data_IF_895531246097
#
_entry.id   IF_895531246097
#
_cell.length_a   1.000
_cell.length_b   1.000
_cell.length_c   1.000
_cell.angle_alpha   90.00
_cell.angle_beta   90.00
_cell.angle_gamma   90.00
#
_symmetry.space_group_name_H-M   'P 1'
#
loop_
_entity.id
_entity.type
_entity.pdbx_description
1 polymer ?
#
# COMPACT_ATOMS: atom_id res chain seq x y z
N UNK A 1 -8.26 -36.88 7.74
CA UNK A 1 -9.08 -35.26 7.49
C UNK A 1 -8.17 -34.78 6.54
N UNK A 2 -9.22 -34.87 4.82
CA UNK A 2 -8.58 -33.62 4.01
C UNK A 2 -8.55 -32.29 4.06
N UNK A 3 -7.95 -31.46 4.54
CA UNK A 3 -7.72 -30.32 4.66
C UNK A 3 -7.26 -29.87 3.56
N UNK A 4 -8.60 -29.16 2.57
CA UNK A 4 -8.32 -29.06 1.11
C UNK A 4 -7.79 -27.32 1.78
N UNK A 5 -7.11 -26.91 1.19
CA UNK A 5 -6.29 -25.54 1.26
C UNK A 5 -6.79 -25.05 -0.27
N UNK A 6 -8.02 -24.68 0.06
CA UNK A 6 -8.63 -23.91 -1.19
C UNK A 6 -7.89 -22.30 -1.17
N UNK A 7 -7.02 -22.36 -2.16
CA UNK A 7 -6.91 -21.11 -2.82
C UNK A 7 -7.84 -20.00 -3.11
N UNK A 8 -8.17 -18.92 -2.68
CA UNK A 8 -9.00 -18.23 -2.94
C UNK A 8 -8.65 -16.97 -3.42
N UNK A 9 -9.62 -16.17 -4.46
CA UNK A 9 -9.42 -15.15 -5.00
C UNK A 9 -9.80 -13.93 -3.99
N UNK A 10 -8.88 -12.89 -3.59
CA UNK A 10 -9.29 -11.97 -2.77
C UNK A 10 -8.77 -10.84 -3.44
N UNK A 11 -9.92 -9.47 -3.37
CA UNK A 11 -9.03 -8.02 -3.68
C UNK A 11 -7.91 -7.72 -3.22
N UNK A 12 -6.78 -7.20 -3.85
CA UNK A 12 -6.00 -6.21 -2.98
C UNK A 12 -6.34 -4.85 -2.70
N UNK A 13 -6.17 -4.45 -2.16
CA UNK A 13 -6.12 -2.47 -1.95
C UNK A 13 -4.82 -2.02 -1.29
N UNK A 14 -4.27 -1.08 -2.33
CA UNK A 14 -3.41 -0.68 -1.99
C UNK A 14 -3.57 0.66 -0.87
N UNK A 15 -2.66 0.86 0.36
CA UNK A 15 -3.23 1.57 1.76
C UNK A 15 -1.75 2.33 1.61
N UNK A 16 -1.29 3.69 1.58
CA UNK A 16 -0.33 4.59 2.02
C UNK A 16 -0.97 5.21 3.56
N UNK A 17 -0.35 5.43 4.57
CA UNK A 17 -0.70 5.83 5.72
C UNK A 17 0.74 6.73 6.11
N UNK A 18 0.53 8.08 6.10
CA UNK A 18 1.19 9.16 6.44
C UNK A 18 1.31 9.00 7.92
N UNK A 19 2.65 9.21 8.43
CA UNK A 19 2.88 9.16 9.68
C UNK A 19 3.09 10.84 10.16
N UNK A 20 3.11 10.98 11.27
CA UNK A 20 3.77 11.89 12.05
C UNK A 20 4.88 12.61 11.51
N UNK A 21 6.39 12.00 11.46
CA UNK A 21 7.45 12.09 11.59
C UNK A 21 7.72 12.38 9.83
N UNK A 22 6.57 12.16 9.04
CA UNK A 22 6.39 12.34 7.61
C UNK A 22 6.69 11.02 6.29
N UNK A 23 7.32 9.79 7.42
CA UNK A 23 7.18 8.52 7.29
C UNK A 23 6.12 7.99 6.26
N UNK A 24 6.03 7.35 5.26
CA UNK A 24 4.89 6.72 4.70
C UNK A 24 4.95 5.14 5.27
N UNK A 25 4.08 4.43 6.36
CA UNK A 25 3.57 3.15 5.82
C UNK A 25 2.62 2.81 4.69
N UNK A 26 2.98 1.73 4.08
CA UNK A 26 2.75 1.39 2.74
C UNK A 26 2.21 -0.50 2.93
N UNK A 27 1.28 -0.86 3.36
CA UNK A 27 0.35 -1.63 3.36
C UNK A 27 -0.38 -2.21 2.38
N UNK A 28 -1.02 -3.54 1.64
CA UNK A 28 -1.80 -3.50 1.24
C UNK A 28 -2.90 -3.98 2.02
N UNK A 29 -4.07 -4.24 2.08
CA UNK A 29 -5.46 -4.97 2.93
C UNK A 29 -5.87 -5.35 1.58
N UNK A 30 -6.14 -7.24 2.16
CA UNK A 30 -6.78 -7.62 1.58
C UNK A 30 -7.96 -8.62 1.95
N UNK A 31 -9.05 -8.16 1.31
CA UNK A 31 -10.81 -9.04 1.67
C UNK A 31 -11.03 -9.32 0.19
N UNK A 32 -11.93 -10.31 0.47
CA UNK A 32 -12.54 -11.17 -0.71
C UNK A 32 -12.61 -10.60 -1.84
N UNK A 33 -12.71 -11.18 -2.79
CA UNK A 33 -13.18 -10.37 -4.05
C UNK A 33 -14.60 -9.82 -4.06
N UNK A 34 -15.51 -10.44 -3.55
CA UNK A 34 -17.25 -10.13 -3.76
C UNK A 34 -16.93 -8.90 -2.88
N UNK A 35 -16.08 -8.23 -2.26
CA UNK A 35 -16.11 -7.11 -0.92
C UNK A 35 -15.78 -5.66 -1.85
N UNK A 36 -16.86 -5.12 -1.41
CA UNK A 36 -16.71 -3.67 -2.22
C UNK A 36 -16.97 -2.78 -1.59
N UNK A 37 -16.97 -2.84 -0.43
CA UNK A 37 -17.74 -1.85 0.73
C UNK A 37 -16.16 -1.19 1.16
N UNK A 38 -15.63 0.07 0.42
CA UNK A 38 -14.78 1.02 0.23
C UNK A 38 -14.83 2.00 2.15
N UNK A 39 -15.37 1.92 2.52
CA UNK A 39 -15.80 2.56 3.86
C UNK A 39 -15.26 1.71 4.82
N UNK A 40 -15.21 0.49 4.88
CA UNK A 40 -15.07 -0.67 5.35
C UNK A 40 -13.28 -1.00 5.26
N UNK A 41 -13.26 -0.84 4.33
CA UNK A 41 -11.76 -0.89 3.95
C UNK A 41 -10.64 0.08 4.46
N UNK A 42 -11.64 1.16 4.46
CA UNK A 42 -10.90 2.53 5.15
C UNK A 42 -10.99 1.94 6.77
N UNK A 43 -11.83 1.55 7.12
CA UNK A 43 -12.00 1.54 8.88
C UNK A 43 -11.21 0.64 9.05
N UNK A 44 -10.79 -0.99 8.23
CA UNK A 44 -9.31 -1.96 8.75
C UNK A 44 -8.62 -1.30 8.47
N UNK A 45 -7.81 -0.16 7.27
CA UNK A 45 -6.40 0.08 7.47
C UNK A 45 -6.78 1.47 8.89
N UNK A 46 -7.95 2.03 9.20
CA UNK A 46 -7.60 2.91 10.24
C UNK A 46 -7.23 2.58 11.35
N UNK A 47 -7.76 0.87 12.06
CA UNK A 47 -7.89 -0.09 12.92
C UNK A 47 -6.23 -0.08 13.13
N UNK A 48 -5.59 -0.74 12.11
CA UNK A 48 -4.30 -1.08 12.22
C UNK A 48 -3.66 -0.24 12.44
N UNK A 49 -3.90 0.98 11.72
CA UNK A 49 -2.18 2.11 11.87
C UNK A 49 -2.69 2.97 13.21
N UNK A 50 -4.09 2.59 14.52
CA UNK A 50 -4.22 2.70 15.17
C UNK A 50 -3.36 1.43 16.37
N UNK A 51 -3.51 0.16 15.87
CA UNK A 51 -3.07 -0.74 16.72
C UNK A 51 -1.27 -0.70 16.69
N UNK A 52 -0.99 -0.13 15.53
CA UNK A 52 0.67 0.11 15.29
C UNK A 52 1.14 0.98 16.29
N UNK A 53 -0.01 1.69 17.02
CA UNK A 53 0.77 2.77 17.73
C UNK A 53 0.88 4.32 17.12
N UNK A 54 0.12 4.38 15.66
CA UNK A 54 0.33 5.35 14.55
C UNK A 54 -1.28 6.21 14.78
N UNK A 55 -1.81 6.61 16.11
CA UNK A 55 -3.17 6.84 15.74
C UNK A 55 -3.22 8.36 15.21
N UNK A 56 -1.92 9.43 14.78
CA UNK A 56 -2.25 10.21 14.33
C UNK A 56 -1.70 10.08 12.74
N UNK A 57 -1.64 8.91 12.10
CA UNK A 57 -1.45 8.71 11.13
C UNK A 57 -2.67 9.35 10.26
N UNK A 58 -2.46 9.44 9.02
CA UNK A 58 -3.59 9.83 8.02
C UNK A 58 -3.59 9.30 6.87
N UNK A 59 -4.69 8.26 7.07
CA UNK A 59 -5.29 7.31 5.91
C UNK A 59 -6.25 8.24 4.83
N UNK A 60 -5.94 8.31 3.16
CA UNK A 60 -6.84 9.10 2.87
C UNK A 60 -7.48 8.23 2.00
N UNK A 61 -8.78 8.23 2.28
CA UNK A 61 -9.30 7.30 1.34
C UNK A 61 -9.75 7.65 0.46
N UNK A 62 -9.31 8.46 -0.22
CA UNK A 62 -8.98 8.35 -1.69
C UNK A 62 -7.73 7.85 -2.53
N UNK A 63 -7.12 7.24 -1.58
CA UNK A 63 -6.05 6.44 -1.72
C UNK A 63 -6.28 4.93 -1.38
N UNK A 64 -7.36 4.71 -1.35
CA UNK A 64 -7.87 3.12 -0.65
C UNK A 64 -8.47 2.42 -2.09
N UNK A 65 -7.60 2.15 -3.20
CA UNK A 65 -8.24 1.64 -4.38
C UNK A 65 -7.81 0.14 -4.72
N UNK A 66 -8.82 -0.75 -4.89
CA UNK A 66 -8.54 -1.89 -5.33
C UNK A 66 -7.84 -1.82 -6.50
N UNK A 67 -6.71 -2.65 -6.21
CA UNK A 67 -5.81 -2.68 -7.89
C UNK A 67 -6.09 -3.94 -8.68
N UNK A 68 -5.98 -5.10 -7.69
CA UNK A 68 -6.06 -6.33 -8.72
C UNK A 68 -6.43 -7.82 -7.73
N UNK A 69 -7.37 -8.67 -8.73
CA UNK A 69 -7.24 -9.37 -7.96
C UNK A 69 -5.81 -10.99 -7.90
N UNK A 70 -5.70 -11.41 -6.88
CA UNK A 70 -4.82 -12.13 -6.48
C UNK A 70 -5.28 -13.62 -5.52
N UNK A 71 -4.28 -14.56 -5.98
CA UNK A 71 -4.80 -15.97 -5.68
C UNK A 71 -3.67 -15.92 -4.06
N UNK A 72 -4.59 -16.14 -2.69
CA UNK A 72 -3.91 -16.24 -1.84
C UNK A 72 -3.78 -17.38 -1.21
N UNK A 73 -2.38 -17.74 -0.30
CA UNK A 73 -2.13 -19.11 -0.23
C UNK A 73 -3.43 -19.49 1.45
N UNK A 74 -3.54 -20.89 1.53
CA UNK A 74 -4.76 -21.04 2.25
C UNK A 74 -4.68 -20.72 3.87
N UNK A 75 -3.75 -20.45 4.12
CA UNK A 75 -3.11 -19.56 5.55
C UNK A 75 -4.06 -18.09 5.50
N UNK A 76 -3.68 -17.26 4.76
CA UNK A 76 -4.39 -15.85 4.10
C UNK A 76 -5.54 -16.24 4.16
N UNK A 77 -6.25 -17.16 3.53
CA UNK A 77 -7.27 -17.49 3.15
C UNK A 77 -8.14 -17.62 4.57
N UNK A 78 -8.46 -18.77 5.45
CA UNK A 78 -8.59 -19.07 6.51
C UNK A 78 -8.55 -17.44 7.27
N UNK A 79 -7.09 -16.86 7.48
CA UNK A 79 -7.31 -15.74 8.21
C UNK A 79 -8.72 -14.65 7.64
N UNK A 80 -8.27 -14.28 6.77
CA UNK A 80 -9.91 -13.60 5.53
C UNK A 80 -11.20 -14.13 6.10
N UNK A 81 -11.46 -15.68 6.19
CA UNK A 81 -12.63 -16.34 6.47
C UNK A 81 -12.74 -15.92 7.75
N UNK A 82 -11.98 -16.12 8.40
CA UNK A 82 -11.91 -16.11 10.34
C UNK A 82 -12.20 -14.20 10.60
N UNK A 83 -11.84 -13.18 10.08
CA UNK A 83 -11.46 -11.83 10.59
C UNK A 83 -12.17 -10.98 9.46
N UNK A 84 -12.86 -11.64 8.20
CA UNK A 84 -13.19 -10.65 6.99
C UNK A 84 -12.06 -9.49 6.16
N UNK A 85 -10.94 -9.73 6.71
CA UNK A 85 -9.64 -9.12 5.85
C UNK A 85 -8.24 -9.76 6.80
N UNK A 86 -6.93 -9.43 5.52
CA UNK A 86 -6.05 -9.40 5.96
C UNK A 86 -4.88 -8.09 6.37
N UNK A 87 -4.09 -7.97 6.41
CA UNK A 87 -3.29 -6.69 6.50
C UNK A 87 -1.50 -7.82 5.90
N UNK A 88 -1.16 -7.02 4.56
CA UNK A 88 -0.01 -7.49 4.53
C UNK A 88 1.29 -6.44 4.03
N UNK A 89 1.87 -6.15 5.43
CA UNK A 89 3.02 -5.27 5.65
C UNK A 89 3.95 -4.90 4.40
N UNK A 90 4.16 -4.10 3.40
CA UNK A 90 5.20 -3.84 2.75
C UNK A 90 6.20 -3.20 2.78
N UNK A 91 6.28 -2.05 3.09
CA UNK A 91 7.43 -1.31 3.32
C UNK A 91 7.23 0.13 4.08
N UNK A 92 8.30 0.48 4.96
CA UNK A 92 8.16 1.84 5.77
C UNK A 92 9.04 2.67 4.97
N UNK A 93 8.48 3.57 4.19
CA UNK A 93 8.57 4.37 3.30
C UNK A 93 9.29 6.10 4.36
N UNK A 94 10.66 5.82 4.18
CA UNK A 94 10.79 7.42 4.84
C UNK A 94 10.96 8.93 4.22
N UNK A 95 10.56 9.71 5.13
CA UNK A 95 10.14 11.35 4.66
C UNK A 95 11.35 11.87 3.43
N UNK A 96 12.16 11.39 3.33
CA UNK A 96 13.59 11.52 2.82
C UNK A 96 14.38 10.61 2.12
N UNK A 97 14.80 10.49 1.00
CA UNK A 97 15.32 9.51 0.22
C UNK A 97 16.61 9.33 1.30
N UNK A 98 17.36 8.03 1.20
CA UNK A 98 18.90 7.75 1.92
C UNK A 98 19.82 8.68 0.49
N UNK A 99 20.82 8.23 1.29
CA UNK A 99 21.86 9.24 0.35
C UNK A 99 22.31 8.74 -0.76
N UNK A 100 22.36 7.44 -1.28
CA UNK A 100 22.05 6.27 -1.90
C UNK A 100 21.01 5.53 -2.59
N UNK A 101 20.20 6.34 -2.98
CA UNK A 101 18.58 5.59 -3.05
C UNK A 101 18.89 4.68 -4.23
N UNK A 102 18.10 2.98 -4.44
CA UNK A 102 18.09 2.57 -5.18
C UNK A 102 16.64 3.32 -6.06
N UNK A 103 16.73 2.61 -7.15
CA UNK A 103 15.74 2.45 -8.42
C UNK A 103 14.16 2.33 -7.41
N UNK A 104 14.17 1.21 -6.45
CA UNK A 104 13.18 0.68 -5.54
C UNK A 104 12.80 2.10 -4.85
N UNK A 105 13.73 2.32 -4.16
CA UNK A 105 13.48 4.08 -3.25
C UNK A 105 13.04 4.81 -3.88
N UNK A 106 13.36 5.29 -5.01
CA UNK A 106 12.87 6.55 -5.79
C UNK A 106 11.36 5.86 -6.48
N UNK A 107 11.37 4.89 -6.81
CA UNK A 107 9.71 4.86 -7.12
C UNK A 107 8.64 4.40 -5.86
N UNK A 108 9.24 4.02 -4.99
CA UNK A 108 8.30 3.88 -3.40
C UNK A 108 8.10 5.54 -2.75
N UNK A 109 9.45 6.01 -2.79
CA UNK A 109 9.40 7.81 -2.79
C UNK A 109 8.70 8.92 -3.40
N UNK A 110 8.04 8.39 -4.64
CA UNK A 110 7.24 8.92 -6.01
C UNK A 110 5.78 8.35 -5.77
N UNK A 111 5.77 7.34 -5.05
CA UNK A 111 3.85 6.78 -5.08
C UNK A 111 3.69 7.04 -3.76
N UNK A 112 4.80 6.93 -2.68
CA UNK A 112 3.61 7.19 -1.08
C UNK A 112 3.74 8.77 -1.05
N UNK A 113 4.49 9.45 -1.71
CA UNK A 113 4.62 11.07 -1.69
C UNK A 113 3.48 11.79 -3.00
N UNK A 114 3.41 11.55 -4.22
CA UNK A 114 2.56 11.89 -4.91
C UNK A 114 1.77 11.40 -5.33
N UNK A 115 0.18 11.63 -5.52
CA UNK A 115 -0.81 10.75 -5.95
C UNK A 115 -0.87 11.03 -7.15
N UNK A 116 -0.11 11.33 -7.99
CA UNK A 116 -0.16 10.83 -9.58
C UNK A 116 0.77 9.86 -9.89
N UNK A 117 1.36 9.56 -9.09
CA UNK A 117 2.44 8.39 -8.94
C UNK A 117 1.71 6.74 -8.57
N UNK A 118 0.81 7.12 -7.43
CA UNK A 118 0.77 6.00 -6.98
C UNK A 118 0.66 4.44 -8.02
N UNK A 119 -0.22 4.69 -8.90
CA UNK A 119 -1.31 3.28 -9.61
C UNK A 119 -0.02 3.74 -10.72
N UNK A 120 1.13 4.31 -11.05
CA UNK A 120 1.92 4.52 -12.50
C UNK A 120 2.51 3.07 -12.07
N UNK A 121 2.48 2.13 -13.31
CA UNK A 121 3.52 1.31 -13.85
C UNK A 121 4.72 2.07 -13.98
N UNK A 122 5.88 1.22 -13.09
CA UNK A 122 7.60 1.69 -13.16
C UNK A 122 8.19 0.93 -13.90
N UNK A 123 7.27 0.09 -14.25
CA UNK A 123 8.00 -1.38 -14.71
C UNK A 123 8.82 -0.71 -16.51
N UNK A 124 10.09 -1.38 -16.58
CA UNK A 124 10.74 -0.93 -17.52
C UNK A 124 11.03 0.40 -18.07
N UNK A 125 10.92 1.44 -16.77
CA UNK A 125 10.49 2.93 -16.66
C UNK A 125 12.07 3.18 -16.66
N UNK A 126 12.90 3.90 -17.19
CA UNK A 126 14.41 4.11 -17.19
C UNK A 126 14.96 5.04 -15.40
N UNK A 127 15.99 4.30 -15.23
CA UNK A 127 16.32 5.01 -14.09
C UNK A 127 16.26 6.65 -13.99
N UNK A 128 16.93 7.19 -14.83
CA UNK A 128 17.50 8.58 -15.22
C UNK A 128 15.79 9.37 -15.49
N UNK A 129 14.96 8.71 -16.58
CA UNK A 129 13.43 9.24 -16.01
C UNK A 129 12.61 9.61 -14.58
N UNK A 130 12.95 8.17 -13.78
CA UNK A 130 12.46 8.18 -12.10
C UNK A 130 13.09 9.13 -11.52
N UNK A 131 14.57 9.86 -11.43
CA UNK A 131 15.15 10.88 -11.46
C UNK A 131 14.14 12.04 -11.65
N UNK A 132 14.14 12.39 -12.74
CA UNK A 132 13.74 13.56 -13.95
C UNK A 132 12.61 13.52 -13.40
N UNK A 133 11.67 12.79 -13.08
CA UNK A 133 10.30 12.98 -12.16
C UNK A 133 10.36 13.44 -10.86
N UNK A 134 11.25 12.88 -9.82
CA UNK A 134 11.71 13.27 -8.62
C UNK A 134 12.04 15.00 -8.25
N UNK A 135 12.63 15.18 -9.55
CA UNK A 135 13.13 16.47 -9.76
C UNK A 135 11.97 18.01 -9.68
N UNK A 136 11.40 17.21 -11.21
CA UNK A 136 9.91 17.99 -11.30
C UNK A 136 9.28 18.24 -10.29
N UNK A 137 9.15 16.94 -8.93
CA UNK A 137 8.14 17.24 -8.34
C UNK A 137 9.02 18.49 -6.75
N UNK A 138 9.66 17.86 -6.82
CA UNK A 138 10.71 18.76 -6.00
C UNK A 138 10.77 20.58 -6.20
N UNK A 139 10.68 20.60 -7.65
CA UNK A 139 10.94 22.32 -8.51
C UNK A 139 9.19 23.17 -8.25
N UNK A 140 8.34 22.28 -8.42
CA UNK A 140 7.20 22.26 -8.66
C UNK A 140 6.30 22.30 -7.01
N UNK A 141 6.89 21.93 -5.66
CA UNK A 141 6.31 22.02 -4.82
C UNK A 141 7.40 23.02 -3.74
N UNK A 142 8.46 23.81 -4.04
CA UNK A 142 9.46 25.20 -3.78
C UNK A 142 8.41 26.15 -3.75
#
# INVERSE_FOLDING_TARGET
MKTSSAQQKVGVWDTYAHKKDGSVLHFDILAPNDFNDQDKIYEFGKQYVNAKGQPEATINAARCQFCHVEETTAEITEVIAKQGYYILEMDDIPRELPPNPTKKDLVFHLKAHFEQYRFKNFSGVPLEEIQHLLHKEKVNHQ
#
